data_IF_154057058924
#
_entry.id   IF_154057058924
#
_cell.length_a   1.000
_cell.length_b   1.000
_cell.length_c   1.000
_cell.angle_alpha   90.00
_cell.angle_beta   90.00
_cell.angle_gamma   90.00
#
_symmetry.space_group_name_H-M   'P 1'
#
loop_
_entity.id
_entity.type
_entity.pdbx_description
1 polymer ?
#
# COMPACT_ATOMS: atom_id res chain seq x y z
N UNK A 1 11.37 -3.95 -5.75
CA UNK A 1 10.45 -3.70 -4.49
C UNK A 1 10.66 -3.37 -3.24
N UNK A 2 9.55 -2.70 -2.41
CA UNK A 2 10.12 -1.73 -1.72
C UNK A 2 10.26 -3.34 -0.37
N UNK A 3 10.88 -3.24 1.09
CA UNK A 3 11.12 -3.83 1.83
C UNK A 3 10.10 -4.48 2.49
N UNK A 4 9.02 -3.73 2.64
CA UNK A 4 7.98 -3.78 3.17
C UNK A 4 6.38 -4.15 2.67
N UNK A 5 7.11 -3.91 1.08
CA UNK A 5 5.52 -4.30 0.08
C UNK A 5 4.78 -5.53 0.58
N UNK A 6 6.14 -6.89 1.07
CA UNK A 6 5.39 -7.92 1.48
C UNK A 6 4.12 -7.85 2.60
N UNK A 7 4.96 -7.03 3.70
CA UNK A 7 3.87 -6.75 4.98
C UNK A 7 2.59 -5.92 4.95
N UNK A 8 2.75 -4.96 4.47
CA UNK A 8 1.64 -4.25 3.72
C UNK A 8 0.63 -4.97 2.77
N UNK A 9 0.97 -6.14 1.81
CA UNK A 9 0.08 -6.64 1.22
C UNK A 9 -0.43 -7.18 1.92
N UNK A 10 0.30 -8.12 2.93
CA UNK A 10 -0.48 -9.41 3.35
C UNK A 10 -1.68 -8.61 4.63
N UNK A 11 -1.02 -7.03 5.22
CA UNK A 11 -2.06 -7.19 6.01
C UNK A 11 -3.51 -5.84 5.71
N UNK A 12 -3.29 -5.72 4.23
CA UNK A 12 -4.35 -5.29 3.18
C UNK A 12 -5.16 -6.48 2.56
N UNK A 13 -4.96 -7.92 2.77
CA UNK A 13 -5.29 -9.01 2.20
C UNK A 13 -6.07 -9.58 3.14
N UNK A 14 -5.89 -9.44 4.53
CA UNK A 14 -6.17 -10.27 5.93
C UNK A 14 -7.17 -9.12 6.28
N UNK A 15 -7.60 -7.94 5.85
CA UNK A 15 -8.50 -7.26 6.47
C UNK A 15 -7.85 -6.14 7.51
N UNK A 16 -6.65 -6.03 7.58
CA UNK A 16 -6.30 -5.73 9.07
C UNK A 16 -6.01 -4.41 8.55
N UNK A 17 -5.74 -3.66 7.59
CA UNK A 17 -5.84 -2.51 7.25
C UNK A 17 -6.77 -2.49 5.97
N UNK A 18 -7.05 -1.04 6.26
CA UNK A 18 -7.98 -0.36 5.02
C UNK A 18 -7.45 0.43 4.15
N UNK A 19 -7.80 1.26 2.97
CA UNK A 19 -7.34 1.56 2.00
C UNK A 19 -6.06 2.80 2.63
N UNK A 20 -6.99 3.81 3.41
CA UNK A 20 -6.05 4.76 3.59
C UNK A 20 -4.74 4.24 4.75
N UNK A 21 -4.98 3.41 5.47
CA UNK A 21 -3.38 3.11 5.91
C UNK A 21 -2.12 2.63 5.03
N UNK A 22 -2.77 1.92 3.58
CA UNK A 22 -2.27 1.25 2.34
C UNK A 22 -1.27 2.82 2.03
N UNK A 23 -2.29 3.56 1.88
CA UNK A 23 -2.02 5.17 1.24
C UNK A 23 -0.89 5.83 2.27
N UNK A 24 -0.79 5.51 3.66
CA UNK A 24 -0.04 6.45 4.34
C UNK A 24 1.41 5.60 4.24
N UNK A 25 1.66 4.18 3.66
CA UNK A 25 2.20 3.51 3.66
C UNK A 25 3.25 4.35 2.70
N UNK A 26 2.66 4.48 1.37
CA UNK A 26 3.11 5.30 0.08
C UNK A 26 3.78 6.54 0.78
N UNK A 27 2.79 7.42 1.78
CA UNK A 27 3.38 8.99 2.08
C UNK A 27 4.63 8.43 2.82
N UNK A 28 4.77 7.48 3.69
CA UNK A 28 6.05 7.19 4.45
C UNK A 28 7.14 6.08 3.78
N UNK A 29 6.73 6.38 2.44
CA UNK A 29 8.15 5.47 1.64
C UNK A 29 8.11 4.16 1.72
N UNK A 30 7.31 3.22 2.52
CA UNK A 30 7.18 2.16 2.81
C UNK A 30 6.90 1.38 1.83
N UNK A 31 5.87 1.68 0.80
CA UNK A 31 5.90 1.08 -0.37
C UNK A 31 6.03 2.15 -1.50
N UNK A 32 6.06 2.21 -2.66
CA UNK A 32 5.58 2.93 -3.61
C UNK A 32 4.33 3.15 -4.45
N UNK A 33 3.85 4.18 -5.14
CA UNK A 33 2.54 4.81 -5.74
C UNK A 33 2.51 3.36 -6.15
N UNK A 34 2.66 2.52 -7.32
CA UNK A 34 3.27 1.91 -8.16
C UNK A 34 2.42 0.27 -7.05
N UNK A 35 3.40 0.05 -6.29
CA UNK A 35 3.21 -1.37 -5.35
C UNK A 35 1.93 -0.83 -4.19
N UNK A 36 1.18 0.78 -4.33
CA UNK A 36 -0.09 0.63 -3.61
C UNK A 36 -1.14 -0.24 -5.20
N UNK A 37 -1.08 0.40 -5.72
CA UNK A 37 -1.94 -0.45 -7.04
C UNK A 37 -1.90 -1.75 -7.33
N UNK A 38 -1.11 -2.01 -7.31
CA UNK A 38 -0.61 -3.47 -7.14
C UNK A 38 -1.35 -4.51 -5.79
N UNK A 39 -1.61 -4.02 -4.84
CA UNK A 39 -1.85 -4.13 -3.41
C UNK A 39 -3.24 -3.91 -3.38
N UNK A 40 -4.00 -2.96 -3.33
CA UNK A 40 -5.48 -2.26 -3.75
C UNK A 40 -6.10 -2.35 -4.70
N UNK A 41 -5.61 -2.59 -5.94
CA UNK A 41 -6.13 -2.88 -7.08
C UNK A 41 -6.86 -1.33 -7.60
N UNK A 42 -6.22 -0.32 -6.71
CA UNK A 42 -7.03 1.38 -6.89
C UNK A 42 -5.83 2.03 -7.60
N UNK A 43 -5.78 3.35 -8.13
CA UNK A 43 -4.69 3.98 -8.64
C UNK A 43 -4.14 4.76 -7.51
N UNK A 44 -2.79 5.16 -7.45
CA UNK A 44 -2.44 6.02 -6.25
C UNK A 44 -2.93 7.60 -7.15
N UNK A 45 -3.83 8.56 -6.60
CA UNK A 45 -3.84 10.08 -6.70
C UNK A 45 -3.42 10.52 -5.45
N UNK A 46 -2.37 11.15 -5.62
CA UNK A 46 -1.66 12.27 -5.48
C UNK A 46 -2.52 13.81 -5.00
N UNK A 47 -3.36 13.98 -4.75
CA UNK A 47 -4.27 15.18 -4.60
C UNK A 47 -2.81 16.06 -4.80
#
# INVERSE_FOLDING_TARGET
MSPKFNKVKRYYDQGLWNITMVRNAVVKNWITAEEFEQITGEPYETA
#
